data_IF_815761948461
#
_entry.id   IF_815761948461
#
_cell.length_a   1.000
_cell.length_b   1.000
_cell.length_c   1.000
_cell.angle_alpha   90.00
_cell.angle_beta   90.00
_cell.angle_gamma   90.00
#
_symmetry.space_group_name_H-M   'P 1'
#
loop_
_entity.id
_entity.type
_entity.pdbx_description
1 polymer ?
#
# COMPACT_ATOMS: atom_id res chain seq x y z
N UNK A 1 -5.70 18.32 14.19
CA UNK A 1 -5.65 16.85 13.57
C UNK A 1 -4.26 17.27 12.16
N UNK A 2 -3.33 16.75 11.79
CA UNK A 2 -2.66 16.97 11.10
C UNK A 2 -3.06 16.38 9.69
N UNK A 3 -2.79 16.41 8.63
CA UNK A 3 -2.88 16.16 6.91
C UNK A 3 -2.30 14.11 7.50
N UNK A 4 -1.20 13.81 8.38
CA UNK A 4 -0.69 12.86 8.42
C UNK A 4 -1.74 11.95 8.88
N UNK A 5 -2.13 12.24 10.40
CA UNK A 5 -2.84 12.26 11.26
C UNK A 5 -4.10 11.56 10.61
N UNK A 6 -5.15 12.58 9.88
CA UNK A 6 -6.12 12.10 8.74
C UNK A 6 -5.93 10.73 8.00
N UNK A 7 -4.63 10.83 7.65
CA UNK A 7 -3.81 9.82 6.37
C UNK A 7 -3.95 8.24 7.21
N UNK A 8 -3.52 8.42 8.29
CA UNK A 8 -3.70 7.29 9.11
C UNK A 8 -4.83 6.72 9.68
N UNK A 9 -6.09 7.44 10.36
CA UNK A 9 -7.07 7.33 10.33
C UNK A 9 -7.78 6.67 9.44
N UNK A 10 -8.14 7.33 8.35
CA UNK A 10 -8.48 6.85 6.85
C UNK A 10 -7.62 5.74 6.95
N UNK A 11 -6.36 5.38 6.95
CA UNK A 11 -6.08 4.09 6.36
C UNK A 11 -6.25 2.87 7.58
N UNK A 12 -6.75 3.12 8.77
CA UNK A 12 -7.09 2.25 9.73
C UNK A 12 -8.63 1.88 9.91
N UNK A 13 -9.63 2.94 9.42
CA UNK A 13 -10.73 2.43 8.91
C UNK A 13 -10.84 1.82 7.90
N UNK A 14 -10.32 2.15 6.52
CA UNK A 14 -10.65 1.53 5.67
C UNK A 14 -9.54 -0.18 5.43
N UNK A 15 -8.60 -0.27 5.76
CA UNK A 15 -7.45 -1.24 5.61
C UNK A 15 -7.41 -2.05 6.62
N UNK A 16 -7.76 -1.29 7.97
CA UNK A 16 -7.71 -2.40 9.49
C UNK A 16 -6.16 -1.95 9.85
N UNK A 17 -5.05 -1.44 9.36
CA UNK A 17 -4.05 -1.15 9.48
C UNK A 17 -3.61 0.03 9.02
N UNK A 18 -2.45 1.19 9.56
CA UNK A 18 -1.51 1.93 8.89
C UNK A 18 -1.05 1.57 7.64
N UNK A 19 -0.32 2.53 6.70
CA UNK A 19 0.77 2.08 6.03
C UNK A 19 1.48 1.94 6.50
N UNK A 20 2.15 2.85 6.99
CA UNK A 20 3.65 2.58 8.52
C UNK A 20 3.49 1.33 8.70
N UNK A 21 2.46 0.51 9.21
CA UNK A 21 2.60 -0.78 9.97
C UNK A 21 2.84 -1.79 9.11
N UNK A 22 1.97 -1.55 7.53
CA UNK A 22 1.96 -2.19 6.30
C UNK A 22 3.33 -2.31 5.66
N UNK A 23 3.94 -1.58 5.39
CA UNK A 23 5.71 -1.26 5.21
C UNK A 23 6.41 -1.97 6.16
N UNK A 24 6.14 -1.79 7.61
CA UNK A 24 6.87 -2.10 8.27
C UNK A 24 6.92 -3.72 8.56
N UNK A 25 5.68 -4.38 8.23
CA UNK A 25 5.77 -5.90 8.15
C UNK A 25 5.75 -6.34 6.70
N UNK A 26 6.24 -5.56 5.51
CA UNK A 26 6.54 -5.78 4.49
C UNK A 26 5.22 -6.42 3.64
N UNK A 27 4.65 -5.85 3.78
CA UNK A 27 3.00 -6.42 3.06
C UNK A 27 2.15 -6.03 2.35
N UNK A 28 1.57 -5.92 1.61
CA UNK A 28 0.30 -5.08 0.95
C UNK A 28 -0.32 -4.47 1.87
N UNK A 29 -0.82 -3.21 1.80
CA UNK A 29 -1.67 -2.55 2.71
C UNK A 29 -3.19 -2.76 2.49
N UNK A 30 -3.63 -3.28 1.23
CA UNK A 30 -5.26 -3.93 0.98
C UNK A 30 -5.06 -5.36 1.32
N UNK A 31 -4.36 -5.86 0.06
CA UNK A 31 -4.58 -7.43 -0.16
C UNK A 31 -4.28 -8.32 1.29
N UNK A 32 -3.42 -7.64 2.15
CA UNK A 32 -1.96 -8.02 2.93
C UNK A 32 -1.23 -9.20 2.36
N UNK A 33 -0.65 -9.62 0.75
CA UNK A 33 0.17 -10.22 0.58
C UNK A 33 1.36 -10.00 0.82
N UNK A 34 2.22 -11.25 1.57
CA UNK A 34 3.87 -10.73 1.48
C UNK A 34 4.49 -10.13 0.46
N UNK A 35 5.20 -8.78 0.97
CA UNK A 35 6.08 -8.25 -0.13
C UNK A 35 7.25 -8.52 -0.26
N UNK A 36 7.59 -9.26 0.47
CA UNK A 36 9.80 -9.46 1.45
C UNK A 36 9.78 -11.12 0.24
N UNK A 37 10.80 -9.94 -0.61
CA UNK A 37 11.22 -11.12 -1.74
C UNK A 37 10.38 -11.01 -3.15
N UNK A 38 8.72 -10.20 -3.10
CA UNK A 38 8.17 -10.06 -4.40
C UNK A 38 8.61 -9.29 -5.28
N UNK A 39 8.74 -10.25 -6.53
CA UNK A 39 9.40 -9.72 -7.76
C UNK A 39 8.43 -8.52 -8.51
N UNK A 40 8.68 -7.32 -8.50
CA UNK A 40 8.22 -5.80 -8.70
C UNK A 40 8.44 -6.55 -10.49
N UNK A 41 7.55 -6.16 -11.15
CA UNK A 41 7.01 -5.96 -12.84
C UNK A 41 8.16 -4.76 -12.82
N UNK A 42 8.70 -3.54 -12.96
CA UNK A 42 8.50 -2.73 -13.08
C UNK A 42 9.44 -1.83 -11.97
N UNK A 43 10.54 -1.35 -12.18
CA UNK A 43 10.82 -0.10 -11.04
C UNK A 43 9.65 1.02 -10.88
N UNK A 44 8.96 1.57 -11.50
CA UNK A 44 7.52 2.06 -11.16
C UNK A 44 6.68 1.44 -10.26
N UNK A 45 6.24 0.34 -10.50
CA UNK A 45 5.76 -0.64 -9.28
C UNK A 45 6.16 -0.59 -7.87
N UNK A 46 7.73 -0.56 -7.83
CA UNK A 46 8.46 -0.94 -6.66
C UNK A 46 8.38 0.47 -6.32
N UNK A 47 8.12 1.71 -6.86
CA UNK A 47 8.31 3.23 -6.49
C UNK A 47 7.09 3.29 -5.73
N UNK A 48 6.04 3.39 -6.36
CA UNK A 48 4.27 2.95 -5.66
C UNK A 48 4.27 2.37 -4.58
N UNK A 49 4.98 1.50 -4.77
CA UNK A 49 4.67 0.42 -3.68
C UNK A 49 5.05 1.23 -2.26
N UNK A 50 6.51 1.77 -2.74
CA UNK A 50 6.96 2.06 -1.22
C UNK A 50 6.50 3.85 -0.90
N UNK A 51 5.20 4.29 -1.82
CA UNK A 51 5.27 5.53 -1.49
C UNK A 51 3.30 5.18 -1.42
N UNK A 52 2.60 4.28 -1.54
CA UNK A 52 1.08 3.38 -1.67
C UNK A 52 1.12 3.02 0.17
N UNK A 53 2.23 1.65 -0.19
CA UNK A 53 1.98 0.57 0.49
C UNK A 53 1.51 -0.46 -0.25
N UNK A 54 0.89 -0.14 -1.28
CA UNK A 54 -0.39 -1.42 -2.39
C UNK A 54 0.67 -1.73 -3.36
N UNK A 55 0.39 -3.29 -3.60
CA UNK A 55 0.76 -4.28 -4.56
C UNK A 55 0.51 -3.62 -5.71
N UNK A 56 1.28 -3.75 -6.64
CA UNK A 56 1.04 -3.44 -7.98
C UNK A 56 -0.49 -4.20 -8.70
N UNK A 57 -1.25 -5.19 -8.44
CA UNK A 57 -1.92 -5.77 -8.33
C UNK A 57 -3.38 -4.70 -7.58
N UNK A 58 -3.08 -4.51 -6.74
CA UNK A 58 -4.08 -3.84 -5.81
C UNK A 58 -4.40 -2.14 -6.24
N UNK A 59 -2.90 -2.55 -6.62
CA UNK A 59 -2.89 -0.52 -7.60
C UNK A 59 -3.74 -0.50 -8.29
N UNK A 60 -3.21 -1.14 -9.61
CA UNK A 60 -4.20 -1.50 -10.77
C UNK A 60 -5.62 -1.17 -10.75
N UNK A 61 -5.91 -1.96 -9.82
CA UNK A 61 -7.38 -2.54 -9.06
C UNK A 61 -8.17 -1.51 -8.62
N UNK A 62 -7.48 -0.27 -7.98
CA UNK A 62 -7.68 0.46 -7.35
C UNK A 62 -7.71 1.91 -8.40
N UNK A 63 -6.65 1.92 -9.82
CA UNK A 63 -6.47 3.16 -9.87
C UNK A 63 -6.44 3.00 -11.77
N UNK A 64 -6.47 1.99 -12.61
CA UNK A 64 -7.10 1.59 -13.52
C UNK A 64 -8.16 1.88 -13.64
N UNK A 65 -8.25 3.31 -14.28
CA UNK A 65 -9.51 3.85 -15.15
C UNK A 65 -9.39 3.13 -16.76
N UNK A 66 -10.85 2.31 -16.59
CA UNK A 66 -11.25 1.70 -17.97
C UNK A 66 -11.28 2.03 -18.93
#
# INVERSE_FOLDING_TARGET
MTLKEFQNTFAMDVFGQTKGEATGKKICIDCKQDMKGYKFPTDEDRKEYGISGMCPECWDNTFKEE
#
